data_IF_697089046894
#
_entry.id   IF_697089046894
#
_cell.length_a   1.000
_cell.length_b   1.000
_cell.length_c   1.000
_cell.angle_alpha   90.00
_cell.angle_beta   90.00
_cell.angle_gamma   90.00
#
_symmetry.space_group_name_H-M   'P 1'
#
loop_
_entity.id
_entity.type
_entity.pdbx_description
1 polymer ?
#
# COMPACT_ATOMS: atom_id res chain seq x y z
N UNK A 1 5.25 13.63 24.80
CA UNK A 1 5.62 14.08 26.10
C UNK A 1 6.58 15.68 25.28
N UNK A 2 5.32 16.51 25.55
CA UNK A 2 6.52 18.02 25.04
C UNK A 2 7.69 18.36 25.32
N UNK A 3 8.51 18.87 25.01
CA UNK A 3 9.71 19.67 25.50
C UNK A 3 10.30 20.82 25.60
N UNK A 4 10.54 21.76 26.36
CA UNK A 4 10.68 23.11 26.45
C UNK A 4 12.35 22.91 26.55
N UNK A 5 13.10 23.97 25.07
CA UNK A 5 13.72 24.51 25.27
C UNK A 5 14.39 25.61 26.52
N UNK A 6 15.72 25.94 26.58
CA UNK A 6 15.95 26.89 27.45
C UNK A 6 15.50 28.39 27.51
N UNK A 7 15.16 28.59 26.25
CA UNK A 7 14.12 29.93 25.75
C UNK A 7 12.36 29.59 26.00
N UNK A 8 12.10 28.28 26.60
CA UNK A 8 10.51 28.32 26.91
C UNK A 8 9.68 27.38 25.56
N UNK A 9 10.21 27.47 24.45
CA UNK A 9 9.71 26.89 23.12
C UNK A 9 9.57 25.73 22.88
N UNK A 10 8.22 25.54 23.01
CA UNK A 10 8.06 23.54 23.20
C UNK A 10 8.14 23.06 21.60
N UNK A 11 9.10 22.15 21.83
CA UNK A 11 9.00 20.95 20.38
C UNK A 11 9.05 19.77 20.81
N UNK A 12 9.09 18.87 19.45
CA UNK A 12 8.21 17.18 19.66
C UNK A 12 9.73 16.45 18.87
N UNK A 13 10.13 15.73 19.83
CA UNK A 13 11.34 14.90 19.31
C UNK A 13 10.95 13.89 18.04
N UNK A 14 9.64 13.50 18.65
CA UNK A 14 8.90 12.43 17.95
C UNK A 14 7.79 12.54 16.88
N UNK A 15 7.91 12.14 15.56
CA UNK A 15 6.80 12.32 14.52
C UNK A 15 6.81 10.78 14.21
N UNK A 16 5.64 10.72 14.23
CA UNK A 16 4.31 9.37 13.76
C UNK A 16 3.61 9.59 12.45
N UNK A 17 3.87 8.75 11.62
CA UNK A 17 3.18 9.12 10.49
C UNK A 17 2.83 7.52 10.04
N UNK A 18 1.06 7.74 10.14
CA UNK A 18 0.41 6.58 9.80
C UNK A 18 0.35 6.29 8.47
N UNK A 19 0.22 5.81 7.57
CA UNK A 19 -0.27 4.86 6.28
C UNK A 19 -1.46 4.01 6.24
N UNK A 20 -2.77 4.29 5.63
CA UNK A 20 -3.42 3.24 5.83
C UNK A 20 -3.06 1.50 4.72
N UNK A 21 -2.69 2.44 3.92
CA UNK A 21 -2.20 0.80 2.43
C UNK A 21 -0.72 1.54 1.36
N UNK A 22 0.02 1.08 1.66
CA UNK A 22 1.23 1.56 1.17
C UNK A 22 1.58 0.34 0.03
N UNK A 23 1.52 1.20 -0.91
CA UNK A 23 1.68 0.53 -2.28
C UNK A 23 3.42 0.22 -2.95
N UNK A 24 4.04 0.95 -3.51
CA UNK A 24 5.55 1.54 -4.13
C UNK A 24 5.87 1.82 -3.39
N UNK A 25 5.27 2.83 -2.00
CA UNK A 25 6.08 3.98 -1.14
C UNK A 25 5.95 5.18 -1.39
N UNK A 26 6.13 5.61 -2.60
CA UNK A 26 6.55 6.54 -3.55
C UNK A 26 5.83 7.99 -2.54
N UNK A 27 4.64 7.91 -2.20
CA UNK A 27 3.93 9.45 -1.14
C UNK A 27 4.33 8.98 0.05
N UNK A 28 4.56 7.94 0.84
CA UNK A 28 4.97 7.84 2.24
C UNK A 28 6.59 8.08 2.17
N UNK A 29 7.51 8.16 0.93
CA UNK A 29 8.79 8.81 1.15
C UNK A 29 8.83 9.71 1.28
N UNK A 30 8.42 10.74 0.43
CA UNK A 30 8.36 12.36 0.41
C UNK A 30 7.63 12.81 1.22
N UNK A 31 6.67 12.43 2.38
CA UNK A 31 6.37 12.48 4.05
C UNK A 31 7.26 12.93 5.05
N UNK A 32 8.38 11.02 4.77
CA UNK A 32 8.93 10.57 5.69
C UNK A 32 9.97 11.59 5.34
N UNK A 33 10.94 11.73 3.99
CA UNK A 33 12.23 13.05 3.95
C UNK A 33 11.68 14.34 3.97
N UNK A 34 10.22 14.58 4.41
CA UNK A 34 9.60 16.00 4.85
C UNK A 34 10.28 15.86 6.44
N UNK A 35 9.83 14.96 7.43
CA UNK A 35 9.71 14.77 8.55
C UNK A 35 10.95 14.37 9.30
N UNK A 36 11.93 13.93 7.98
CA UNK A 36 13.31 13.74 8.41
C UNK A 36 14.11 14.70 8.51
N UNK A 37 14.00 15.72 7.81
CA UNK A 37 14.47 16.95 7.04
C UNK A 37 14.40 18.15 8.55
N UNK A 38 13.45 18.02 9.20
CA UNK A 38 13.13 18.30 10.40
C UNK A 38 14.25 19.05 11.67
N UNK A 39 15.37 18.01 11.84
CA UNK A 39 16.43 17.97 12.44
C UNK A 39 16.87 16.06 13.14
N UNK A 40 17.91 16.35 12.83
CA UNK A 40 18.54 14.65 13.86
C UNK A 40 18.03 14.56 15.27
N UNK A 41 17.46 15.72 15.98
CA UNK A 41 16.65 15.51 17.51
C UNK A 41 15.26 14.93 17.12
N UNK A 42 15.04 14.56 15.92
CA UNK A 42 13.59 14.57 15.72
C UNK A 42 13.22 13.18 14.93
N UNK A 43 13.04 11.99 15.92
CA UNK A 43 12.91 10.83 15.62
C UNK A 43 11.41 10.71 14.66
N UNK A 44 11.78 10.08 13.50
CA UNK A 44 10.27 9.76 12.69
C UNK A 44 10.32 8.01 12.83
N UNK A 45 9.15 7.84 12.80
CA UNK A 45 8.53 6.57 12.98
C UNK A 45 7.39 5.99 11.79
N UNK A 46 7.51 5.79 10.98
CA UNK A 46 6.50 5.09 10.05
C UNK A 46 5.65 3.84 9.99
N UNK A 47 4.05 4.00 10.63
CA UNK A 47 3.46 2.59 10.98
C UNK A 47 2.37 2.62 9.84
N UNK A 48 2.72 1.79 8.75
CA UNK A 48 1.71 1.62 7.83
C UNK A 48 0.70 0.58 8.09
N UNK A 49 -0.27 0.68 7.81
CA UNK A 49 -1.52 -0.80 8.51
C UNK A 49 -1.12 -1.59 7.19
N UNK A 50 -1.66 -1.19 5.97
CA UNK A 50 -0.82 -2.17 5.32
C UNK A 50 0.57 -1.75 4.35
N UNK A 51 1.60 -2.95 4.07
CA UNK A 51 2.54 -2.60 2.93
C UNK A 51 2.63 -3.30 2.05
N UNK A 52 3.00 -3.36 0.76
CA UNK A 52 2.65 -3.86 -0.31
C UNK A 52 4.51 -4.42 -0.48
N UNK A 53 5.51 -5.46 -1.09
CA UNK A 53 6.84 -5.68 -1.04
C UNK A 53 7.43 -4.63 -1.51
N UNK A 54 7.40 -4.21 -2.20
CA UNK A 54 7.79 -2.84 -3.10
C UNK A 54 8.41 -1.50 -2.07
N UNK A 55 7.05 -1.40 -1.56
CA UNK A 55 6.97 -0.37 -0.54
C UNK A 55 7.26 -0.51 0.60
N UNK A 56 7.77 -1.96 1.46
CA UNK A 56 8.68 -3.01 2.02
C UNK A 56 10.03 -2.42 1.90
N UNK A 57 10.61 -2.65 0.79
CA UNK A 57 11.58 -2.92 0.38
C UNK A 57 12.53 -1.10 0.26
N UNK A 58 11.52 -0.45 0.09
CA UNK A 58 11.81 0.98 0.23
C UNK A 58 12.05 1.96 1.37
N UNK A 59 11.00 1.53 2.18
CA UNK A 59 11.21 1.94 3.68
C UNK A 59 12.03 1.21 4.42
N UNK A 60 12.87 0.15 4.58
CA UNK A 60 13.90 -0.74 4.50
C UNK A 60 15.00 -0.38 4.17
N UNK A 61 15.31 0.47 2.84
CA UNK A 61 16.31 1.10 2.21
C UNK A 61 16.34 2.35 2.67
N UNK A 62 15.39 3.11 2.83
CA UNK A 62 15.44 4.85 3.62
C UNK A 62 15.28 4.40 4.79
N UNK A 63 15.69 3.30 6.04
CA UNK A 63 15.75 3.24 7.33
C UNK A 63 16.92 2.85 7.40
N UNK A 64 17.48 2.26 6.56
CA UNK A 64 19.16 2.36 6.83
C UNK A 64 19.59 3.23 6.56
N UNK A 65 19.91 4.02 5.82
CA UNK A 65 20.33 5.73 4.88
C UNK A 65 19.81 6.89 5.95
N UNK A 66 18.63 6.68 6.58
CA UNK A 66 18.17 7.59 7.66
C UNK A 66 18.17 7.38 9.20
N UNK A 67 19.38 8.16 9.58
CA UNK A 67 20.03 7.56 10.91
C UNK A 67 17.96 7.67 11.86
N UNK A 68 17.49 8.97 12.11
CA UNK A 68 16.45 9.07 12.58
C UNK A 68 15.03 9.00 12.31
N UNK A 69 14.98 7.65 11.44
CA UNK A 69 14.07 7.04 10.58
C UNK A 69 13.54 5.78 10.73
N UNK A 70 12.68 4.84 11.70
CA UNK A 70 12.38 3.46 11.82
C UNK A 70 10.63 3.49 11.10
N UNK A 71 10.71 2.56 11.06
CA UNK A 71 9.12 2.07 9.97
C UNK A 71 8.91 0.59 11.11
N UNK A 72 6.98 0.18 11.27
CA UNK A 72 6.88 -0.48 11.94
C UNK A 72 5.70 -1.13 11.17
N UNK A 73 5.68 -1.72 10.57
CA UNK A 73 4.06 -2.18 9.73
C UNK A 73 3.13 -3.18 10.42
N UNK A 74 2.26 -2.96 10.30
CA UNK A 74 1.22 -3.74 10.93
C UNK A 74 0.99 -4.70 9.75
N UNK A 75 0.70 -4.79 8.94
CA UNK A 75 0.93 -6.43 8.22
C UNK A 75 1.75 -5.81 7.02
N UNK A 76 2.94 -6.60 6.76
CA UNK A 76 3.38 -6.56 5.82
C UNK A 76 2.94 -8.04 4.77
N UNK A 77 2.72 -7.23 3.69
CA UNK A 77 1.89 -8.45 2.36
C UNK A 77 3.00 -9.02 2.08
N UNK A 78 3.16 -10.53 1.89
CA UNK A 78 3.60 -11.38 1.26
C UNK A 78 3.68 -10.91 -0.35
N UNK A 79 4.89 -11.25 -1.39
CA UNK A 79 4.69 -11.27 -2.48
C UNK A 79 3.67 -12.25 -3.28
N UNK A 80 3.51 -13.35 -2.43
CA UNK A 80 2.41 -14.79 -2.85
C UNK A 80 1.52 -14.08 -2.83
N UNK A 81 0.69 -13.07 -2.77
CA UNK A 81 -0.56 -12.49 -2.69
C UNK A 81 -0.97 -11.22 -4.48
N UNK A 82 1.02 -11.42 -5.02
CA UNK A 82 0.41 -10.60 -6.01
C UNK A 82 0.64 -11.42 -7.09
N UNK A 83 0.15 -11.23 -8.48
CA UNK A 83 0.52 -11.66 -9.82
C UNK A 83 1.24 -10.53 -10.35
N UNK A 84 2.53 -10.61 -11.06
CA UNK A 84 3.10 -10.30 -12.06
C UNK A 84 2.73 -10.21 -13.43
N UNK A 85 2.44 -9.53 -14.23
CA UNK A 85 2.49 -9.78 -15.90
C UNK A 85 3.51 -11.01 -16.71
N UNK A 86 4.81 -10.18 -16.09
CA UNK A 86 5.73 -11.55 -16.37
C UNK A 86 5.65 -12.62 -15.01
N UNK A 87 5.85 -13.96 -15.61
CA UNK A 87 6.20 -15.07 -14.54
C UNK A 87 7.22 -14.94 -13.35
N UNK A 88 7.12 -15.29 -12.34
CA UNK A 88 8.34 -15.39 -11.33
C UNK A 88 8.72 -16.85 -11.53
N UNK A 89 10.23 -16.94 -10.39
CA UNK A 89 10.47 -17.84 -9.90
C UNK A 89 9.59 -18.50 -8.72
N UNK A 90 9.14 -19.64 -9.02
CA UNK A 90 8.35 -20.23 -7.34
C UNK A 90 6.92 -19.90 -7.20
N UNK A 91 6.74 -18.72 -8.43
CA UNK A 91 5.57 -18.52 -8.31
C UNK A 91 4.51 -19.61 -8.07
N UNK A 92 2.99 -19.82 -7.75
CA UNK A 92 2.16 -20.84 -7.87
C UNK A 92 1.77 -20.79 -9.41
N UNK A 93 1.38 -22.20 -10.10
CA UNK A 93 1.66 -22.55 -10.64
C UNK A 93 -0.13 -22.24 -11.58
N UNK A 94 -0.93 -22.17 -10.39
CA UNK A 94 -2.18 -21.60 -11.15
C UNK A 94 -2.18 -19.78 -11.99
N UNK A 95 -1.10 -19.62 -11.50
CA UNK A 95 -0.73 -17.89 -11.93
C UNK A 95 -0.35 -17.86 -13.21
N UNK A 96 -0.21 -19.04 -14.30
CA UNK A 96 -0.20 -19.12 -15.66
C UNK A 96 -1.47 -18.35 -16.00
N UNK A 97 -2.67 -19.53 -15.86
CA UNK A 97 -4.18 -18.90 -16.16
C UNK A 97 -5.10 -18.03 -15.73
N UNK A 98 -4.22 -17.46 -14.70
CA UNK A 98 -4.94 -16.11 -13.75
C UNK A 98 -4.74 -15.23 -14.69
N UNK A 99 -2.69 -14.92 -14.94
CA UNK A 99 -2.97 -13.74 -16.27
C UNK A 99 -3.33 -13.74 -17.04
N UNK A 100 -3.53 -15.27 -17.58
CA UNK A 100 -4.46 -15.01 -18.77
C UNK A 100 -5.58 -14.82 -18.83
N UNK A 101 -6.34 -15.19 -18.01
CA UNK A 101 -7.42 -14.65 -16.99
C UNK A 101 -8.07 -13.32 -17.48
N UNK A 102 -7.55 -12.47 -16.56
CA UNK A 102 -6.86 -11.28 -15.92
C UNK A 102 -6.94 -10.46 -17.64
N UNK A 103 -5.99 -10.95 -18.09
CA UNK A 103 -5.99 -9.92 -19.56
C UNK A 103 -7.12 -10.23 -20.46
N UNK A 104 -7.52 -11.73 -20.59
CA UNK A 104 -9.11 -11.86 -21.49
C UNK A 104 -9.98 -10.79 -21.04
N UNK A 105 -10.09 -10.59 -19.92
CA UNK A 105 -11.61 -10.58 -18.85
C UNK A 105 -11.10 -8.88 -19.07
N UNK A 106 -10.35 -8.34 -19.00
CA UNK A 106 -10.01 -6.57 -18.41
C UNK A 106 -10.92 -5.70 -19.78
N UNK A 107 -10.90 -5.82 -21.05
CA UNK A 107 -11.95 -5.41 -21.85
C UNK A 107 -13.45 -5.17 -21.56
N UNK A 108 -14.06 -6.45 -20.88
CA UNK A 108 -15.65 -6.99 -20.03
C UNK A 108 -15.83 -5.77 -18.68
N UNK A 109 -14.57 -5.34 -18.26
CA UNK A 109 -14.45 -4.76 -16.51
C UNK A 109 -14.41 -3.56 -16.56
N UNK A 110 -13.00 -3.35 -17.29
CA UNK A 110 -12.59 -1.72 -17.52
C UNK A 110 -14.09 -0.88 -17.51
N UNK A 111 -14.11 0.27 -16.70
CA UNK A 111 -14.85 1.25 -16.45
C UNK A 111 -14.56 2.00 -17.80
N UNK A 112 -15.38 3.20 -17.88
CA UNK A 112 -15.25 4.48 -18.65
C UNK A 112 -13.64 5.07 -17.93
N UNK A 113 -12.67 5.82 -18.74
CA UNK A 113 -11.40 5.81 -18.23
C UNK A 113 -10.96 5.28 -16.88
N UNK A 114 -10.12 4.12 -17.19
CA UNK A 114 -9.20 4.03 -15.62
C UNK A 114 -7.63 4.18 -16.47
N UNK A 115 -6.78 4.40 -15.50
CA UNK A 115 -5.58 4.63 -15.72
C UNK A 115 -4.93 3.49 -16.14
N UNK A 116 -5.37 2.02 -15.23
CA UNK A 116 -4.33 0.93 -15.05
C UNK A 116 -5.26 -0.23 -16.46
N UNK A 117 -3.90 -1.15 -16.36
CA UNK A 117 -4.59 -2.35 -17.27
C UNK A 117 -5.14 -3.41 -16.12
N UNK A 118 -4.81 -4.81 -16.50
CA UNK A 118 -5.53 -6.28 -15.97
C UNK A 118 -4.83 -5.71 -14.96
N UNK A 119 -3.68 -5.63 -14.37
CA UNK A 119 -2.87 -5.98 -13.44
C UNK A 119 -2.93 -4.96 -12.54
N UNK A 120 -3.72 -3.93 -12.09
CA UNK A 120 -4.00 -2.61 -11.50
C UNK A 120 -2.95 -1.35 -11.73
N UNK A 121 -2.55 -0.30 -10.82
CA UNK A 121 -1.99 1.01 -11.25
C UNK A 121 -0.24 0.09 -10.67
N UNK A 122 0.17 0.60 -12.27
CA UNK A 122 1.61 0.12 -12.44
C UNK A 122 1.93 -1.53 -12.56
N UNK A 123 0.78 -2.18 -13.09
CA UNK A 123 1.22 -4.04 -12.89
C UNK A 123 1.50 -4.31 -11.92
N UNK A 124 0.68 -3.74 -10.37
CA UNK A 124 1.28 -4.19 -9.03
C UNK A 124 0.47 -5.77 -9.20
N UNK A 125 -0.61 -5.91 -9.70
CA UNK A 125 -1.44 -7.70 -9.62
C UNK A 125 -1.85 -7.72 -8.07
N UNK A 126 -2.11 -6.87 -6.75
CA UNK A 126 -2.45 -7.74 -5.69
C UNK A 126 -3.89 -7.67 -5.70
N UNK A 127 -3.76 -9.23 -4.84
CA UNK A 127 -4.92 -10.01 -4.73
C UNK A 127 -5.77 -9.06 -3.17
N UNK A 128 -5.53 -8.46 -3.22
CA UNK A 128 -5.67 -7.80 -1.71
C UNK A 128 -6.81 -6.89 -1.70
N UNK A 129 -8.11 -7.41 -1.20
CA UNK A 129 -9.50 -6.10 -1.10
C UNK A 129 -9.69 -5.97 0.27
N UNK A 130 -9.32 -4.69 0.39
CA UNK A 130 -9.50 -4.31 1.85
C UNK A 130 -10.92 -3.82 1.96
N UNK A 131 -11.91 -3.41 2.98
CA UNK A 131 -13.37 -3.44 3.04
C UNK A 131 -13.95 -1.90 3.20
N UNK A 132 -12.77 -1.04 3.22
CA UNK A 132 -12.79 0.58 3.05
C UNK A 132 -12.62 1.13 2.12
N UNK A 133 -11.42 0.71 1.52
CA UNK A 133 -11.11 1.38 0.28
C UNK A 133 -10.06 0.21 -0.49
N UNK A 134 -10.44 -0.13 -1.63
CA UNK A 134 -10.11 -1.31 -2.28
C UNK A 134 -8.64 0.14 -3.33
N UNK A 135 -7.57 -0.26 -3.06
CA UNK A 135 -6.56 0.22 -3.73
C UNK A 135 -6.24 0.03 -5.14
N UNK A 136 -6.03 0.81 -5.78
CA UNK A 136 -5.50 0.55 -7.22
C UNK A 136 -4.47 -0.19 -7.64
N UNK A 137 -3.51 -0.94 -6.92
CA UNK A 137 -2.80 -1.74 -6.77
C UNK A 137 -3.40 -2.68 -7.54
N UNK A 138 -4.64 -3.01 -6.51
CA UNK A 138 -5.69 -4.59 -6.45
C UNK A 138 -6.18 -4.49 -8.04
N UNK A 139 -5.98 -5.94 -8.41
CA UNK A 139 -6.55 -6.44 -10.03
C UNK A 139 -8.39 -5.88 -10.28
N UNK A 140 -8.13 -5.07 -11.49
CA UNK A 140 -9.53 -4.86 -11.64
C UNK A 140 -10.89 -6.08 -11.52
N UNK A 141 -10.31 -7.18 -11.66
CA UNK A 141 -11.18 -8.59 -11.68
C UNK A 141 -11.91 -8.76 -10.12
N UNK A 142 -11.20 -7.89 -9.19
CA UNK A 142 -11.70 -8.63 -8.07
C UNK A 142 -12.52 -7.15 -7.32
N UNK A 143 -12.89 -6.21 -8.35
CA UNK A 143 -13.68 -4.41 -7.94
C UNK A 143 -14.26 -4.03 -8.95
N UNK A 144 -15.17 -3.30 -8.34
CA UNK A 144 -15.52 -2.43 -9.38
C UNK A 144 -15.90 -0.97 -8.85
N UNK A 145 -15.21 -0.29 -10.07
CA UNK A 145 -15.59 1.34 -9.63
C UNK A 145 -16.86 1.69 -10.07
N UNK A 146 -17.82 1.80 -9.64
CA UNK A 146 -19.20 2.75 -9.93
C UNK A 146 -19.23 4.17 -9.31
N UNK A 147 -19.65 4.93 -10.49
CA UNK A 147 -20.05 6.45 -10.06
C UNK A 147 -18.73 6.84 -8.90
N UNK A 148 -17.71 6.65 -9.12
CA UNK A 148 -16.72 7.05 -8.01
C UNK A 148 -16.26 6.48 -7.07
N UNK A 149 -16.99 5.69 -6.55
CA UNK A 149 -17.57 4.76 -5.14
C UNK A 149 -17.03 3.36 -5.43
N UNK A 150 -15.67 2.80 -4.15
CA UNK A 150 -15.46 1.21 -4.60
C UNK A 150 -17.14 0.46 -4.13
N UNK A 151 -17.14 -0.75 -5.03
CA UNK A 151 -18.18 -1.67 -4.87
C UNK A 151 -17.16 -2.84 -4.62
N UNK A 152 -17.60 -3.57 -3.27
CA UNK A 152 -16.64 -4.54 -3.23
C UNK A 152 -17.53 -5.91 -4.24
N UNK A 153 -16.86 -6.95 -4.95
CA UNK A 153 -17.72 -8.18 -5.57
C UNK A 153 -18.16 -9.11 -4.78
N UNK A 154 -17.88 -9.02 -3.61
CA UNK A 154 -17.98 -10.24 -2.23
C UNK A 154 -18.91 -9.66 -1.49
N UNK A 155 -19.39 -9.48 -1.19
CA UNK A 155 -20.32 -8.58 0.01
C UNK A 155 -19.88 -9.30 1.04
N UNK A 156 -19.60 -9.25 2.31
CA UNK A 156 -19.52 -9.89 3.54
C UNK A 156 -20.70 -10.39 4.39
N UNK A 157 -21.03 -11.57 4.39
CA UNK A 157 -22.30 -11.99 4.71
C UNK A 157 -22.44 -11.49 6.27
N UNK A 158 -23.66 -10.36 6.66
CA UNK A 158 -24.17 -10.08 7.51
C UNK A 158 -23.34 -10.87 8.97
N UNK A 159 -22.91 -9.82 9.93
CA UNK A 159 -22.69 -10.27 11.07
C UNK A 159 -24.11 -10.32 12.26
N UNK A 160 -25.08 -9.94 11.56
CA UNK A 160 -26.27 -9.81 12.54
C UNK A 160 -26.31 -11.71 12.58
N UNK A 161 -26.99 -12.06 13.63
CA UNK A 161 -27.01 -13.32 13.65
C UNK A 161 -28.81 -13.27 12.83
N UNK A 162 -29.23 -14.56 12.13
CA UNK A 162 -30.30 -15.02 11.49
C UNK A 162 -31.23 -15.34 12.47
#
# INVERSE_FOLDING_TARGET
MLRENRQGEVFRKNIVLFEDFVGSGSQMLDAVHLAASLGNDVNVLLCPIFICPEGAAAAEELSRAVENFTFSPVLALEERFFVSPAQKANENPDYDRVRQLLVKIHHKIEGEQQEYGPFGYRQTGGFVVPYTNCPDNTVPALHRKKDDSWEPLFLRTSRLPI
#
